data_IF_927403866019
#
_entry.id   IF_927403866019
#
_cell.length_a   1.000
_cell.length_b   1.000
_cell.length_c   1.000
_cell.angle_alpha   90.00
_cell.angle_beta   90.00
_cell.angle_gamma   90.00
#
_symmetry.space_group_name_H-M   'P 1'
#
loop_
_entity.id
_entity.type
_entity.pdbx_description
1 polymer ?
#
# COMPACT_ATOMS: atom_id res chain seq x y z
N UNK A 1 23.16 26.17 11.10
CA UNK A 1 24.28 25.99 10.37
C UNK A 1 24.87 24.57 10.50
N UNK A 2 24.73 24.08 11.43
CA UNK A 2 24.71 22.61 11.51
C UNK A 2 23.92 21.37 10.61
N UNK A 3 22.50 21.83 10.16
CA UNK A 3 22.00 21.04 9.35
C UNK A 3 22.31 20.71 8.06
N UNK A 4 22.65 21.68 7.50
CA UNK A 4 23.10 21.33 6.24
C UNK A 4 24.66 20.70 6.07
N UNK A 5 25.47 20.97 7.00
CA UNK A 5 26.62 19.80 7.02
C UNK A 5 26.19 17.91 7.16
N UNK A 6 25.36 17.59 8.05
CA UNK A 6 24.53 16.37 8.09
C UNK A 6 23.88 15.98 6.94
N UNK A 7 23.27 16.84 6.24
CA UNK A 7 22.63 16.31 5.08
C UNK A 7 23.76 16.21 4.19
N UNK A 8 24.86 17.04 4.16
CA UNK A 8 25.85 16.86 2.61
C UNK A 8 26.77 15.59 2.99
N UNK A 9 26.87 15.53 4.33
CA UNK A 9 27.91 14.59 4.91
C UNK A 9 26.93 12.79 4.83
N UNK A 10 25.64 12.97 4.93
CA UNK A 10 24.79 11.80 4.90
C UNK A 10 24.85 11.28 3.16
N UNK A 11 24.85 12.65 1.80
CA UNK A 11 24.57 12.32 0.61
C UNK A 11 25.78 11.91 0.26
N UNK A 12 27.32 12.29 0.29
CA UNK A 12 28.42 11.98 0.64
C UNK A 12 28.58 10.70 0.78
N UNK A 13 28.58 9.90 1.95
CA UNK A 13 28.11 8.32 2.38
C UNK A 13 27.25 7.84 1.70
N UNK A 14 26.28 8.70 1.22
CA UNK A 14 25.35 7.73 0.12
C UNK A 14 25.62 7.33 -0.96
N UNK A 15 26.53 8.23 -2.39
CA UNK A 15 27.04 8.45 -3.22
C UNK A 15 28.32 7.49 -3.13
N UNK A 16 29.02 7.47 -2.25
CA UNK A 16 30.17 6.46 -2.21
C UNK A 16 30.01 4.73 -1.90
N UNK A 17 29.10 5.13 -1.35
CA UNK A 17 28.65 3.85 -1.39
C UNK A 17 27.98 3.15 -2.67
N UNK A 18 27.31 4.01 -3.23
CA UNK A 18 26.69 3.32 -4.34
C UNK A 18 28.21 2.99 -5.66
N UNK A 19 29.36 3.46 -5.40
CA UNK A 19 30.26 3.30 -6.58
C UNK A 19 31.45 1.70 -6.43
N UNK A 20 30.97 1.18 -5.35
CA UNK A 20 31.79 0.18 -5.13
C UNK A 20 30.96 -1.23 -4.96
N UNK A 21 29.93 -1.42 -5.17
CA UNK A 21 29.14 -2.21 -5.47
C UNK A 21 29.11 -3.02 -7.04
N UNK A 22 29.66 -4.36 -6.94
CA UNK A 22 30.37 -5.41 -7.58
C UNK A 22 28.75 -5.60 -8.53
N UNK A 23 28.88 -5.54 -9.89
CA UNK A 23 27.85 -5.80 -11.25
C UNK A 23 26.60 -7.30 -10.86
N UNK A 24 27.04 -7.81 -10.52
CA UNK A 24 25.73 -8.98 -10.31
C UNK A 24 24.61 -8.27 -9.89
N UNK A 25 23.63 -7.86 -10.61
CA UNK A 25 22.48 -7.44 -10.64
C UNK A 25 21.54 -8.80 -9.71
N UNK A 26 21.02 -8.98 -8.09
CA UNK A 26 20.43 -10.15 -8.07
C UNK A 26 18.84 -10.45 -8.81
N UNK A 27 19.03 -11.77 -8.85
CA UNK A 27 17.95 -11.97 -9.54
C UNK A 27 16.73 -11.72 -9.40
N UNK A 28 15.65 -11.05 -9.60
CA UNK A 28 14.27 -11.07 -9.29
C UNK A 28 13.60 -11.77 -8.44
N UNK A 29 12.87 -11.97 -7.50
CA UNK A 29 12.22 -12.94 -6.91
C UNK A 29 11.15 -13.33 -8.26
N UNK A 30 10.26 -14.42 -8.19
CA UNK A 30 9.07 -14.59 -8.86
C UNK A 30 7.45 -13.45 -8.43
N UNK A 31 7.31 -12.92 -6.97
CA UNK A 31 6.83 -11.90 -6.42
C UNK A 31 7.00 -10.84 -6.96
N UNK A 32 8.47 -10.47 -6.75
CA UNK A 32 9.11 -8.92 -7.44
C UNK A 32 8.47 -8.64 -9.00
N UNK A 33 8.49 -9.60 -9.76
CA UNK A 33 8.21 -9.67 -11.32
C UNK A 33 7.41 -9.52 -11.46
N UNK A 34 5.84 -10.59 -10.76
CA UNK A 34 4.65 -10.11 -10.79
C UNK A 34 3.90 -8.65 -10.10
N UNK A 35 4.83 -8.10 -9.14
CA UNK A 35 4.53 -7.10 -8.69
C UNK A 35 4.68 -5.72 -10.17
N UNK A 36 6.13 -5.78 -10.43
CA UNK A 36 6.29 -5.07 -11.35
C UNK A 36 5.29 -5.18 -12.81
N UNK A 37 4.79 -6.58 -13.03
CA UNK A 37 3.92 -6.63 -14.01
C UNK A 37 2.44 -6.11 -13.62
N UNK A 38 2.03 -5.80 -12.41
CA UNK A 38 0.88 -5.24 -11.59
C UNK A 38 0.93 -3.55 -11.88
N UNK A 39 2.04 -3.32 -11.78
CA UNK A 39 2.33 -2.20 -11.87
C UNK A 39 2.29 -1.57 -13.08
N UNK A 40 2.61 -2.13 -14.29
CA UNK A 40 2.44 -1.76 -15.72
C UNK A 40 0.87 -1.97 -16.04
N UNK A 41 0.49 -2.82 -15.68
CA UNK A 41 -1.16 -3.38 -15.59
C UNK A 41 -1.85 -1.92 -15.08
N UNK A 42 -1.42 -1.82 -13.72
CA UNK A 42 -1.85 -0.08 -13.25
C UNK A 42 -1.55 0.62 -13.96
N UNK A 43 -0.69 1.01 -14.30
CA UNK A 43 -0.36 2.35 -15.40
C UNK A 43 -1.02 2.29 -16.98
N UNK A 44 -1.20 1.22 -17.45
CA UNK A 44 -1.92 0.78 -18.58
C UNK A 44 -3.99 1.24 -18.05
N UNK A 45 -4.57 0.87 -17.16
CA UNK A 45 -5.59 1.17 -16.57
C UNK A 45 -5.55 2.71 -15.89
N UNK A 46 -5.07 3.39 -15.64
CA UNK A 46 -4.59 4.75 -15.46
C UNK A 46 -5.02 6.07 -16.90
N UNK A 47 -3.93 5.63 -18.26
CA UNK A 47 -3.85 5.88 -19.25
C UNK A 47 -5.11 5.19 -20.14
N UNK A 48 -5.80 4.67 -19.57
CA UNK A 48 -7.29 4.04 -20.51
C UNK A 48 -8.29 5.08 -19.59
N UNK A 49 -8.36 5.00 -18.45
CA UNK A 49 -9.60 6.17 -17.53
C UNK A 49 -9.22 7.26 -17.79
N UNK A 50 -7.86 7.97 -18.37
CA UNK A 50 -7.71 9.21 -19.13
C UNK A 50 -8.40 9.15 -20.49
N UNK A 51 -8.26 8.44 -21.20
CA UNK A 51 -8.52 8.65 -22.50
C UNK A 51 -10.13 8.13 -22.49
N UNK A 52 -10.83 7.36 -21.10
CA UNK A 52 -12.36 7.55 -21.26
C UNK A 52 -12.54 9.02 -21.02
N UNK A 53 -11.72 9.24 -19.59
CA UNK A 53 -12.46 10.56 -19.95
C UNK A 53 -12.38 11.89 -21.01
N UNK A 54 -11.14 11.76 -21.62
CA UNK A 54 -11.51 12.65 -22.72
C UNK A 54 -12.38 12.57 -23.90
N UNK A 55 -12.33 11.17 -24.34
CA UNK A 55 -13.11 10.66 -25.59
C UNK A 55 -14.36 10.33 -25.11
N UNK A 56 -15.12 9.53 -23.98
CA UNK A 56 -16.64 9.10 -23.90
C UNK A 56 -16.88 9.11 -22.20
N UNK A 57 -16.53 10.42 -21.54
CA UNK A 57 -16.99 11.18 -20.50
C UNK A 57 -18.89 10.60 -19.74
N UNK A 58 -19.43 10.11 -20.83
CA UNK A 58 -20.79 9.61 -20.50
C UNK A 58 -20.92 8.44 -19.74
N UNK A 59 -19.66 7.29 -20.13
CA UNK A 59 -19.72 6.11 -19.77
C UNK A 59 -18.97 6.34 -18.23
N UNK A 60 -18.84 7.67 -17.91
CA UNK A 60 -18.43 7.60 -16.45
C UNK A 60 -19.80 8.19 -15.49
N UNK A 61 -20.78 8.12 -16.00
CA UNK A 61 -21.96 8.16 -14.93
C UNK A 61 -22.62 7.16 -14.48
N UNK A 62 -21.81 5.88 -14.85
CA UNK A 62 -22.03 4.67 -13.96
C UNK A 62 -21.51 4.98 -12.26
N UNK A 63 -20.82 5.79 -12.32
CA UNK A 63 -20.34 6.33 -11.04
C UNK A 63 -21.57 7.08 -10.39
N UNK A 64 -22.58 7.26 -10.40
CA UNK A 64 -23.52 8.22 -9.80
C UNK A 64 -24.92 7.16 -9.67
N UNK A 65 -25.22 6.92 -8.82
CA UNK A 65 -26.70 6.94 -8.21
C UNK A 65 -26.72 5.25 -8.17
N UNK A 66 -28.00 4.56 -9.06
CA UNK A 66 -27.49 3.32 -8.98
C UNK A 66 -27.06 3.18 -10.70
N UNK A 67 -26.94 4.18 -10.97
CA UNK A 67 -26.28 3.27 -12.37
C UNK A 67 -25.61 2.73 -12.85
N UNK A 68 -24.90 2.23 -12.13
CA UNK A 68 -24.17 0.75 -12.08
C UNK A 68 -24.84 -0.66 -12.51
N UNK A 69 -26.51 -0.24 -12.29
CA UNK A 69 -27.12 -1.59 -12.60
C UNK A 69 -27.90 -1.30 -13.84
N UNK A 70 -28.27 0.01 -14.34
CA UNK A 70 -28.95 0.36 -15.68
C UNK A 70 -27.78 0.33 -16.72
N UNK A 71 -26.59 1.05 -16.80
CA UNK A 71 -25.88 1.01 -17.93
C UNK A 71 -24.13 -0.08 -17.56
N UNK A 72 -24.31 -0.72 -18.22
CA UNK A 72 -23.09 -1.51 -18.16
C UNK A 72 -22.24 -0.93 -19.51
N UNK A 73 -20.89 -0.72 -18.54
CA UNK A 73 -19.48 -0.01 -18.95
C UNK A 73 -18.30 -0.89 -18.42
N UNK A 74 -17.23 -0.19 -19.14
CA UNK A 74 -15.91 -1.53 -18.97
C UNK A 74 -15.60 -0.98 -17.51
N UNK A 75 -15.65 0.05 -16.81
CA UNK A 75 -15.67 0.45 -14.80
C UNK A 75 -16.27 -0.80 -14.55
N UNK A 76 -16.95 -1.67 -14.97
CA UNK A 76 -17.97 -2.48 -13.96
C UNK A 76 -16.32 -3.67 -14.08
N UNK A 77 -15.74 -3.99 -14.72
CA UNK A 77 -14.38 -4.65 -14.94
C UNK A 77 -13.34 -4.61 -14.41
N UNK A 78 -13.43 -2.85 -13.83
CA UNK A 78 -12.31 -2.11 -13.18
C UNK A 78 -12.94 -2.52 -11.60
N UNK A 79 -13.77 -2.01 -11.26
CA UNK A 79 -14.86 -2.84 -10.29
C UNK A 79 -14.45 -3.93 -9.33
N UNK A 80 -15.06 -4.83 -10.55
CA UNK A 80 -14.55 -6.58 -10.45
C UNK A 80 -13.01 -6.64 -10.10
N UNK A 81 -11.76 -5.85 -10.85
CA UNK A 81 -10.72 -6.32 -10.57
C UNK A 81 -10.28 -6.04 -9.19
N UNK A 82 -10.98 -4.06 -8.43
CA UNK A 82 -10.43 -4.53 -7.53
C UNK A 82 -11.19 -4.87 -6.11
N UNK A 83 -12.53 -5.46 -6.35
CA UNK A 83 -13.10 -6.07 -5.47
C UNK A 83 -12.26 -7.08 -5.10
N UNK A 84 -11.74 -8.41 -6.95
CA UNK A 84 -11.12 -9.96 -6.63
C UNK A 84 -9.62 -8.81 -5.74
N UNK A 85 -9.24 -8.26 -6.08
CA UNK A 85 -8.15 -7.84 -5.44
C UNK A 85 -8.15 -7.72 -3.64
N UNK A 86 -9.14 -6.74 -3.60
CA UNK A 86 -9.42 -6.46 -1.58
C UNK A 86 -9.92 -8.44 -1.10
N UNK A 87 -10.44 -8.74 -1.96
CA UNK A 87 -10.75 -10.88 -1.68
C UNK A 87 -9.47 -11.35 -1.17
N UNK A 88 -8.89 -11.31 -2.53
CA UNK A 88 -7.26 -11.57 -2.39
C UNK A 88 -6.84 -11.76 -0.88
N UNK A 89 -6.58 -10.33 -0.41
CA UNK A 89 -6.25 -9.48 0.95
C UNK A 89 -6.71 -10.65 2.16
N UNK A 90 -8.24 -10.77 1.91
CA UNK A 90 -8.98 -11.65 2.85
C UNK A 90 -8.52 -12.75 3.08
N UNK A 91 -7.71 -13.80 1.78
CA UNK A 91 -7.89 -15.27 1.98
C UNK A 91 -6.30 -15.16 1.51
N UNK A 92 -5.80 -16.16 2.48
CA UNK A 92 -4.39 -16.89 2.82
C UNK A 92 -3.90 -17.58 1.41
N UNK A 93 -3.41 -16.53 0.57
CA UNK A 93 -3.11 -17.14 -0.57
C UNK A 93 -1.95 -17.95 -0.96
N UNK A 94 -1.07 -18.73 -1.23
CA UNK A 94 -0.08 -19.34 -1.31
C UNK A 94 0.97 -18.89 -2.32
N UNK A 95 2.51 -18.10 -2.22
CA UNK A 95 2.94 -17.66 -3.54
C UNK A 95 2.99 -16.85 -4.01
N UNK A 96 1.76 -16.15 -4.24
CA UNK A 96 0.77 -14.99 -5.31
C UNK A 96 0.94 -13.68 -5.04
N UNK A 97 0.64 -13.34 -3.93
CA UNK A 97 1.09 -12.24 -3.14
C UNK A 97 1.55 -12.27 -1.88
N UNK A 98 2.48 -10.54 -1.26
CA UNK A 98 3.47 -10.40 -0.62
C UNK A 98 3.53 -11.45 0.86
N UNK A 99 4.47 -11.65 1.60
CA UNK A 99 4.31 -11.64 3.00
C UNK A 99 3.72 -10.14 3.38
N UNK A 100 4.11 -9.39 3.08
CA UNK A 100 3.49 -8.26 3.61
C UNK A 100 2.10 -7.67 3.92
N UNK A 101 1.42 -8.70 3.12
CA UNK A 101 -0.23 -8.73 3.01
C UNK A 101 -0.44 -10.05 3.76
N UNK A 102 -0.32 -10.76 3.73
CA UNK A 102 -0.60 -12.08 4.02
C UNK A 102 0.20 -12.78 5.52
N UNK A 103 0.93 -11.98 6.15
CA UNK A 103 1.17 -11.82 7.63
C UNK A 103 0.25 -11.94 8.68
N UNK A 104 -1.24 -11.51 8.31
CA UNK A 104 -2.09 -11.41 8.83
C UNK A 104 -3.09 -13.37 9.29
N UNK A 105 -2.00 -13.71 8.42
CA UNK A 105 -2.30 -15.31 9.01
C UNK A 105 -1.52 -16.06 9.52
N UNK A 106 -2.19 -17.35 9.84
CA UNK A 106 -1.27 -17.92 11.20
C UNK A 106 -0.64 -19.09 10.26
N UNK A 107 -0.89 -19.45 8.50
CA UNK A 107 0.00 -19.93 7.84
C UNK A 107 1.07 -19.51 7.51
N UNK A 108 1.92 -18.14 7.58
CA UNK A 108 2.42 -17.65 7.12
C UNK A 108 3.09 -17.23 8.51
N UNK A 109 2.85 -17.50 9.42
CA UNK A 109 3.81 -17.15 10.73
C UNK A 109 4.40 -18.59 11.81
N UNK A 110 5.76 -17.66 11.70
CA UNK A 110 7.09 -18.96 12.06
C UNK A 110 7.82 -18.37 13.17
N UNK A 111 7.33 -18.51 14.47
CA UNK A 111 7.61 -18.34 15.66
C UNK A 111 9.39 -18.43 15.73
N UNK A 112 9.64 -17.68 16.13
CA UNK A 112 11.04 -17.71 16.95
C UNK A 112 11.11 -18.52 17.67
N UNK A 113 12.41 -19.42 18.23
CA UNK A 113 12.29 -20.84 19.03
C UNK A 113 12.65 -20.26 19.91
N UNK A 114 13.36 -18.81 20.40
CA UNK A 114 13.37 -18.28 21.86
C UNK A 114 12.38 -17.45 22.10
N UNK A 115 12.13 -17.79 23.61
CA UNK A 115 11.17 -17.39 24.47
C UNK A 115 10.36 -15.66 23.57
N UNK A 116 9.45 -15.50 23.86
CA UNK A 116 9.12 -14.14 23.38
C UNK A 116 8.69 -13.29 23.97
N UNK A 117 9.70 -12.02 24.44
CA UNK A 117 9.84 -10.89 25.44
C UNK A 117 8.64 -9.68 24.83
N UNK A 118 7.74 -10.16 25.71
CA UNK A 118 6.37 -9.30 25.93
C UNK A 118 6.19 -8.26 25.90
N UNK A 119 7.27 -7.40 26.66
CA UNK A 119 7.28 -6.06 27.22
C UNK A 119 8.04 -5.80 26.14
N UNK A 120 9.04 -6.26 24.93
CA UNK A 120 9.90 -5.30 23.88
C UNK A 120 8.24 -5.41 22.56
N UNK A 121 7.65 -6.08 23.05
CA UNK A 121 6.65 -6.72 22.21
C UNK A 121 5.82 -5.52 21.99
N UNK A 122 5.10 -5.13 23.49
CA UNK A 122 4.44 -4.44 23.22
C UNK A 122 4.65 -2.86 23.32
N UNK A 123 6.22 -2.61 23.29
CA UNK A 123 6.65 -1.40 23.08
C UNK A 123 6.75 -1.07 21.39
N UNK A 124 7.20 -2.02 21.14
CA UNK A 124 6.95 -2.44 19.47
C UNK A 124 5.77 -1.66 18.79
N UNK A 125 4.50 -2.65 19.42
CA UNK A 125 3.07 -2.16 18.90
C UNK A 125 2.55 -0.84 19.25
N UNK A 126 3.06 -0.35 20.02
CA UNK A 126 2.90 1.30 20.22
C UNK A 126 3.48 2.17 19.65
N UNK A 127 4.63 1.75 19.63
CA UNK A 127 5.85 2.79 18.82
C UNK A 127 5.22 2.46 17.50
N UNK A 128 5.30 1.56 16.78
CA UNK A 128 4.03 1.35 15.20
C UNK A 128 3.15 2.39 15.16
N UNK A 129 2.01 1.93 16.12
CA UNK A 129 0.70 2.22 16.31
C UNK A 129 0.70 3.90 16.05
N UNK A 130 1.82 4.63 17.10
CA UNK A 130 1.56 5.66 17.29
C UNK A 130 1.96 6.55 16.14
N UNK A 131 3.21 5.47 15.21
CA UNK A 131 3.56 6.37 13.68
C UNK A 131 2.19 6.44 12.95
N UNK A 132 1.62 5.23 12.99
CA UNK A 132 0.40 4.72 12.01
C UNK A 132 -0.75 6.03 12.50
N UNK A 133 -0.79 5.94 13.25
CA UNK A 133 -1.63 7.36 13.56
C UNK A 133 -1.44 8.44 13.13
N UNK A 134 -0.43 9.33 12.86
CA UNK A 134 0.77 10.33 12.35
C UNK A 134 0.07 10.21 10.93
N UNK A 135 0.25 9.06 10.24
CA UNK A 135 0.04 8.68 9.06
C UNK A 135 -1.99 8.83 8.62
N UNK A 136 -2.13 8.11 9.60
CA UNK A 136 -3.74 8.79 9.33
C UNK A 136 -4.31 10.24 9.58
N UNK A 137 -3.79 10.95 10.47
CA UNK A 137 -4.03 12.26 10.85
C UNK A 137 -3.26 13.25 8.86
N UNK A 138 -2.45 12.82 8.75
CA UNK A 138 -2.12 13.29 7.20
C UNK A 138 -3.06 12.89 6.25
N UNK A 139 -3.36 11.99 6.26
CA UNK A 139 -4.26 11.09 5.33
C UNK A 139 -5.49 12.11 5.31
N UNK A 140 -6.41 12.07 6.69
CA UNK A 140 -7.53 12.82 7.53
C UNK A 140 -6.97 14.11 6.48
N UNK A 141 -6.13 14.68 6.83
CA UNK A 141 -5.82 16.76 6.36
C UNK A 141 -6.25 16.12 4.48
N UNK A 142 -5.40 15.58 4.00
CA UNK A 142 -5.70 15.39 2.65
C UNK A 142 -6.96 15.48 2.01
N UNK A 143 -7.92 14.28 2.95
CA UNK A 143 -9.39 14.15 2.53
C UNK A 143 -9.95 15.24 2.56
N UNK A 144 -9.77 16.07 3.79
CA UNK A 144 -10.18 17.53 3.90
C UNK A 144 -9.98 18.42 2.71
N UNK A 145 -9.39 18.90 2.21
CA UNK A 145 -8.70 19.39 1.16
C UNK A 145 -9.47 18.70 0.10
N UNK A 146 -9.28 17.63 -0.17
CA UNK A 146 -10.39 17.12 -1.39
C UNK A 146 -11.32 17.56 -1.26
N UNK A 147 -12.22 16.98 0.15
CA UNK A 147 -13.57 17.11 -0.17
C UNK A 147 -14.05 19.02 0.18
N UNK A 148 -13.30 19.70 0.42
CA UNK A 148 -13.31 21.54 0.20
C UNK A 148 -12.96 21.40 -1.14
N UNK A 149 -12.22 21.35 -1.90
CA UNK A 149 -12.27 21.14 -3.41
C UNK A 149 -13.61 20.38 -4.04
N UNK A 150 -13.99 19.58 -4.17
CA UNK A 150 -15.26 19.07 -3.94
C UNK A 150 -16.16 19.70 -3.90
N UNK A 151 -16.67 20.26 -2.70
CA UNK A 151 -17.61 21.19 -2.13
C UNK A 151 -17.42 22.58 -2.78
N UNK A 152 -16.41 22.63 -3.09
CA UNK A 152 -16.47 24.65 -3.84
C UNK A 152 -16.53 23.56 -5.77
N UNK A 153 -16.98 22.88 -6.39
CA UNK A 153 -17.07 22.88 -7.31
C UNK A 153 -15.80 22.97 -8.32
N UNK A 154 -14.78 22.51 -7.79
CA UNK A 154 -13.30 22.84 -8.56
C UNK A 154 -13.11 21.18 -8.85
N UNK A 155 -13.36 20.26 -8.33
CA UNK A 155 -13.23 19.01 -8.37
C UNK A 155 -14.64 18.69 -8.93
N UNK A 156 -14.80 17.78 -9.69
CA UNK A 156 -16.22 16.79 -9.86
C UNK A 156 -16.11 15.23 -9.59
N UNK A 157 -17.42 14.65 -9.77
CA UNK A 157 -16.98 12.83 -9.21
C UNK A 157 -15.94 12.17 -9.99
N UNK A 158 -16.09 12.87 -11.43
CA UNK A 158 -15.18 12.00 -11.85
C UNK A 158 -13.49 12.64 -11.51
N UNK A 159 -13.16 13.65 -11.43
CA UNK A 159 -11.97 13.99 -10.97
C UNK A 159 -11.59 13.19 -9.53
N UNK A 160 -12.74 12.97 -8.76
CA UNK A 160 -12.60 12.05 -7.64
C UNK A 160 -11.97 10.91 -7.50
N UNK A 161 -12.54 9.77 -8.87
CA UNK A 161 -12.38 9.08 -9.43
C UNK A 161 -11.14 8.49 -9.71
N UNK A 162 -10.80 9.94 -10.74
CA UNK A 162 -9.29 9.56 -11.46
C UNK A 162 -8.56 9.54 -10.27
N UNK A 163 -8.41 10.63 -9.42
CA UNK A 163 -7.29 10.49 -7.83
C UNK A 163 -6.95 9.13 -7.62
N UNK A 164 -8.66 8.33 -7.22
CA UNK A 164 -8.31 7.17 -6.68
C UNK A 164 -7.83 6.18 -7.45
N UNK A 165 -7.91 6.27 -8.90
CA UNK A 165 -7.28 5.26 -9.76
C UNK A 165 -5.81 5.63 -9.72
N UNK A 166 -5.16 7.10 -9.40
CA UNK A 166 -4.10 7.54 -9.34
C UNK A 166 -3.40 6.83 -8.52
N UNK A 167 -4.32 6.79 -7.18
CA UNK A 167 -3.46 5.86 -5.69
C UNK A 167 -3.33 4.43 -6.29
N UNK A 168 -4.13 4.58 -6.82
CA UNK A 168 -3.91 2.68 -7.03
C UNK A 168 -2.54 2.40 -7.78
N UNK A 169 -2.13 3.56 -8.71
CA UNK A 169 -0.81 3.71 -9.38
C UNK A 169 0.30 3.43 -8.07
N UNK A 170 0.00 4.48 -7.10
CA UNK A 170 1.06 4.85 -6.17
C UNK A 170 0.88 4.11 -5.03
N UNK A 171 -0.21 2.80 -4.90
CA UNK A 171 0.20 2.31 -4.09
C UNK A 171 2.01 1.18 -4.41
N UNK A 172 1.57 0.65 -5.87
CA UNK A 172 2.57 -0.46 -6.07
C UNK A 172 4.11 0.65 -6.49
N UNK A 173 3.81 1.77 -6.39
CA UNK A 173 4.98 2.82 -6.76
C UNK A 173 6.04 2.81 -5.39
N UNK A 174 4.67 2.63 -4.35
CA UNK A 174 5.50 2.75 -2.85
C UNK A 174 6.50 1.12 -2.25
N UNK A 175 5.45 0.44 -3.16
CA UNK A 175 6.19 -0.92 -3.05
C UNK A 175 7.74 -0.97 -3.95
N UNK A 176 7.79 -0.67 -4.46
CA UNK A 176 8.69 -0.97 -5.54
C UNK A 176 9.71 0.08 -5.53
N UNK A 177 8.98 1.36 -5.94
CA UNK A 177 10.31 2.14 -5.86
C UNK A 177 10.51 3.17 -4.37
N UNK A 178 9.70 3.61 -4.43
CA UNK A 178 9.66 4.65 -3.07
C UNK A 178 8.47 4.93 -2.16
N UNK A 179 8.62 4.73 -0.93
CA UNK A 179 7.09 5.02 -0.03
C UNK A 179 7.56 6.46 1.00
N UNK A 180 6.63 7.75 0.73
CA UNK A 180 6.60 8.15 1.57
C UNK A 180 6.39 8.13 3.20
N UNK A 181 5.59 7.77 3.40
CA UNK A 181 4.76 6.87 4.67
C UNK A 181 6.24 6.31 5.65
N UNK A 182 6.93 5.65 4.26
CA UNK A 182 8.37 5.17 5.41
C UNK A 182 9.02 6.42 6.29
N UNK A 183 8.98 7.80 5.90
CA UNK A 183 9.72 8.80 6.78
C UNK A 183 9.31 8.99 8.00
N UNK A 184 7.08 8.40 7.63
CA UNK A 184 6.91 8.74 9.45
C UNK A 184 6.93 7.43 10.12
N UNK A 185 7.05 6.04 9.18
CA UNK A 185 7.45 5.40 10.07
C UNK A 185 8.26 4.29 10.17
N UNK A 186 9.32 5.21 10.11
CA UNK A 186 10.53 4.88 10.35
C UNK A 186 11.22 2.96 10.08
N UNK A 187 10.21 2.99 8.94
CA UNK A 187 10.26 1.52 8.48
C UNK A 187 11.21 1.31 7.40
N UNK A 188 12.06 -0.31 7.34
CA UNK A 188 13.43 -0.33 6.58
C UNK A 188 12.52 -0.70 5.94
N UNK A 189 11.53 -1.94 6.17
CA UNK A 189 10.70 -2.51 4.70
C UNK A 189 9.20 -2.69 4.81
N UNK A 190 8.72 -2.48 3.65
CA UNK A 190 7.90 -3.00 3.28
C UNK A 190 6.90 -3.88 3.80
N UNK A 191 7.16 -5.02 3.76
CA UNK A 191 6.82 -6.54 4.38
C UNK A 191 6.44 -6.43 5.66
N UNK A 192 7.53 -5.32 6.60
CA UNK A 192 6.96 -5.37 8.15
C UNK A 192 6.52 -4.24 8.41
N UNK A 193 5.45 -3.43 7.13
CA UNK A 193 4.77 -2.17 7.69
C UNK A 193 3.63 -2.40 8.27
N UNK A 194 3.17 -0.87 9.50
CA UNK A 194 2.29 -1.66 9.65
C UNK A 194 0.79 -1.20 8.96
N UNK A 195 1.17 0.00 8.09
CA UNK A 195 -0.01 0.20 7.18
C UNK A 195 0.14 -0.37 6.19
N UNK A 196 0.37 -1.84 5.94
CA UNK A 196 0.41 -2.08 4.62
C UNK A 196 -0.69 -2.86 3.66
N UNK A 197 -1.56 -2.86 4.59
CA UNK A 197 -2.86 -3.44 3.81
C UNK A 197 -3.79 -1.97 4.61
N UNK A 198 -3.42 -0.78 4.69
CA UNK A 198 -4.34 0.52 4.33
C UNK A 198 -4.21 0.89 2.80
N UNK A 199 -3.68 0.35 2.02
CA UNK A 199 -3.71 1.01 0.84
C UNK A 199 -4.98 0.91 0.12
N UNK A 200 -6.05 0.42 0.24
CA UNK A 200 -7.36 0.13 -0.67
C UNK A 200 -8.00 1.11 -0.15
N UNK A 201 -8.12 1.19 1.65
CA UNK A 201 -8.68 2.13 2.47
C UNK A 201 -8.58 3.88 1.50
N UNK A 202 -7.23 3.74 2.20
CA UNK A 202 -6.04 5.20 1.28
C UNK A 202 -6.79 5.55 0.05
N UNK A 203 -6.85 4.27 -1.00
CA UNK A 203 -7.26 4.40 -2.59
C UNK A 203 -8.69 4.80 -2.84
N UNK A 204 -9.76 4.33 -2.12
CA UNK A 204 -11.20 4.40 -2.22
C UNK A 204 -11.61 5.97 -1.46
N UNK A 205 -10.78 6.20 -0.36
CA UNK A 205 -11.71 7.66 0.39
C UNK A 205 -11.58 8.46 -0.09
N UNK A 206 -11.13 8.97 -0.97
CA UNK A 206 -11.48 10.44 -2.27
C UNK A 206 -13.02 10.04 -2.97
N UNK A 207 -13.50 8.90 -2.79
CA UNK A 207 -14.49 8.56 -3.46
C UNK A 207 -15.99 8.58 -2.39
N UNK A 208 -15.65 8.99 -1.41
CA UNK A 208 -16.78 9.13 -0.22
C UNK A 208 -17.50 9.96 -0.29
N UNK A 209 -16.73 11.20 -1.20
CA UNK A 209 -18.11 12.32 -1.39
C UNK A 209 -18.88 12.04 -2.87
N UNK A 210 -18.50 10.51 -3.31
CA UNK A 210 -19.63 10.44 -5.13
C UNK A 210 -20.26 9.61 -4.28
N UNK A 211 -21.55 9.93 -4.61
CA UNK A 211 -23.20 9.12 -4.31
C UNK A 211 -23.06 8.32 -5.13
N UNK A 212 -22.86 7.04 -5.09
CA UNK A 212 -23.11 5.99 -5.99
C UNK A 212 -23.04 4.78 -5.51
N UNK A 213 -23.15 3.58 -6.03
CA UNK A 213 -23.68 1.90 -5.77
C UNK A 213 -22.06 2.05 -5.98
N UNK A 214 -21.45 2.52 -7.34
CA UNK A 214 -19.94 2.07 -7.44
C UNK A 214 -19.06 2.61 -6.36
N UNK A 215 -18.77 3.86 -5.53
CA UNK A 215 -18.03 3.89 -4.67
C UNK A 215 -18.40 3.61 -3.03
N UNK A 216 -19.76 3.48 -2.92
CA UNK A 216 -19.91 3.03 -1.72
C UNK A 216 -19.28 1.59 -1.29
N UNK A 217 -19.52 0.70 -2.74
CA UNK A 217 -19.77 -0.92 -2.16
C UNK A 217 -17.82 -0.77 -2.14
N UNK A 218 -16.93 -0.25 -2.85
CA UNK A 218 -15.95 -0.33 -2.89
C UNK A 218 -14.91 0.03 -1.49
N UNK A 219 -15.70 1.58 -0.81
CA UNK A 219 -15.24 1.84 0.17
C UNK A 219 -15.73 1.00 1.37
N UNK A 220 -17.13 -0.16 1.07
CA UNK A 220 -17.15 -0.47 2.40
C UNK A 220 -16.52 -1.76 2.52
N UNK A 221 -15.95 -2.23 1.28
CA UNK A 221 -14.94 -3.30 1.51
C UNK A 221 -14.04 -2.76 1.64
N UNK A 222 -13.30 -1.83 1.21
CA UNK A 222 -11.89 -1.38 1.83
C UNK A 222 -12.04 -1.05 3.07
N UNK A 223 -12.88 -0.62 3.51
CA UNK A 223 -13.02 -0.82 5.44
C UNK A 223 -13.06 -2.05 5.77
N UNK A 224 -14.01 -3.06 5.31
CA UNK A 224 -13.78 -4.10 5.57
C UNK A 224 -12.44 -4.94 6.25
N UNK A 225 -11.42 -4.58 4.51
CA UNK A 225 -9.92 -5.15 4.67
C UNK A 225 -9.28 -4.44 5.61
N UNK A 226 -9.57 -3.36 5.92
CA UNK A 226 -8.85 -2.39 7.08
C UNK A 226 -9.04 -2.70 8.16
N UNK A 227 -10.36 -3.14 8.64
CA UNK A 227 -10.88 -3.69 9.93
C UNK A 227 -10.30 -5.22 10.39
N UNK A 228 -10.27 -5.96 9.44
CA UNK A 228 -9.75 -7.00 9.59
C UNK A 228 -8.50 -6.85 9.75
N UNK A 229 -7.16 -6.17 9.08
CA UNK A 229 -6.32 -5.63 9.48
C UNK A 229 -5.61 -5.33 10.45
N UNK A 230 -6.76 -4.19 11.39
CA UNK A 230 -6.60 -3.91 12.39
C UNK A 230 -6.68 -4.55 13.59
N UNK A 231 -8.19 -5.26 13.77
CA UNK A 231 -7.90 -6.35 14.84
C UNK A 231 -7.22 -7.58 14.76
N UNK A 232 -6.56 -7.96 13.40
CA UNK A 232 -5.09 -9.05 13.33
C UNK A 232 -4.18 -8.62 14.47
N UNK A 233 -3.56 -6.74 13.69
CA UNK A 233 -2.97 -6.69 14.62
C UNK A 233 -2.57 -6.73 16.26
N UNK A 234 -4.27 -6.28 16.75
CA UNK A 234 -4.65 -5.89 18.05
C UNK A 234 -4.56 -7.60 18.72
N UNK A 235 -4.89 -8.34 18.13
CA UNK A 235 -5.20 -9.72 18.87
C UNK A 235 -4.19 -10.61 18.92
N UNK A 236 -3.13 -10.89 17.53
CA UNK A 236 -2.37 -11.09 17.17
C UNK A 236 -0.77 -10.68 16.82
N UNK A 237 -0.28 -9.29 17.93
CA UNK A 237 0.67 -8.48 17.13
C UNK A 237 2.09 -9.39 17.31
N UNK A 238 2.40 -10.05 17.60
CA UNK A 238 3.50 -10.95 17.40
C UNK A 238 3.74 -11.28 16.05
N UNK A 239 2.39 -11.66 15.38
CA UNK A 239 2.64 -12.30 13.65
C UNK A 239 3.50 -10.99 12.57
N UNK A 240 3.41 -9.77 13.45
CA UNK A 240 3.54 -8.29 13.07
C UNK A 240 5.16 -8.06 13.28
N UNK A 241 5.85 -8.48 14.12
CA UNK A 241 7.28 -8.15 14.09
C UNK A 241 8.12 -9.27 14.04
N UNK A 242 9.22 -8.80 13.37
CA UNK A 242 10.34 -9.52 12.45
C UNK A 242 11.46 -10.32 13.70
N UNK A 243 10.95 -9.41 15.06
CA UNK A 243 11.50 -10.31 16.48
C UNK A 243 10.94 -11.82 16.78
N UNK A 244 9.69 -11.70 16.07
CA UNK A 244 8.83 -12.59 16.62
C UNK A 244 8.52 -13.63 15.57
N UNK A 245 8.56 -13.23 14.51
CA UNK A 245 7.92 -13.97 13.33
C UNK A 245 9.22 -13.83 12.36
N UNK A 246 10.13 -14.88 12.58
CA UNK A 246 10.99 -15.31 11.69
C UNK A 246 11.02 -15.34 9.92
N UNK A 247 9.70 -15.47 9.50
CA UNK A 247 9.39 -15.25 8.16
C UNK A 247 9.40 -14.04 7.90
N UNK A 248 9.62 -12.77 8.66
CA UNK A 248 9.61 -11.24 8.48
C UNK A 248 11.26 -10.98 8.50
N UNK A 249 12.27 -11.80 8.60
CA UNK A 249 13.66 -11.92 8.47
C UNK A 249 13.86 -11.50 7.48
N UNK A 250 14.98 -10.23 7.29
CA UNK A 250 15.56 -10.24 5.88
C UNK A 250 16.17 -11.22 5.62
N UNK A 251 16.81 -12.20 6.54
CA UNK A 251 17.69 -13.35 5.71
C UNK A 251 16.87 -14.33 5.48
N UNK A 252 15.31 -14.17 5.41
CA UNK A 252 14.51 -15.12 5.24
C UNK A 252 13.91 -14.76 3.80
N UNK A 253 13.86 -13.55 3.92
CA UNK A 253 12.67 -13.05 3.02
C UNK A 253 12.63 -13.70 2.01
N UNK A 254 11.95 -14.00 1.20
CA UNK A 254 11.59 -14.50 -0.43
C UNK A 254 10.73 -13.28 -1.15
N UNK A 255 10.03 -12.67 -0.77
CA UNK A 255 9.74 -11.62 -1.30
C UNK A 255 10.53 -10.25 -2.49
N UNK A 256 11.58 -10.13 -1.69
CA UNK A 256 12.50 -9.45 -2.44
C UNK A 256 12.36 -8.24 -3.11
N UNK A 257 11.03 -7.42 -2.84
CA UNK A 257 10.34 -6.03 -2.77
C UNK A 257 10.83 -5.13 -2.83
N UNK A 258 12.27 -4.74 -1.75
CA UNK A 258 12.82 -3.65 -1.70
C UNK A 258 13.93 -3.90 -2.41
N UNK A 259 14.32 -2.60 -2.75
CA UNK A 259 15.16 -2.16 -3.30
C UNK A 259 16.65 -1.67 -3.27
N UNK A 260 16.45 -1.05 -2.33
CA UNK A 260 17.73 -0.87 -1.60
C UNK A 260 18.60 -1.58 -0.40
N UNK A 261 17.59 -1.44 0.64
CA UNK A 261 18.19 -1.90 2.08
C UNK A 261 18.64 -4.07 2.17
N UNK A 262 18.16 -4.79 1.75
CA UNK A 262 17.87 -5.93 1.51
C UNK A 262 19.30 -6.37 1.13
N UNK A 263 19.84 -5.99 0.33
CA UNK A 263 20.93 -5.75 -0.40
C UNK A 263 22.66 -5.93 0.43
N UNK A 264 22.30 -4.26 1.25
CA UNK A 264 23.06 -4.63 2.45
C UNK A 264 22.88 -4.96 3.59
N UNK A 265 22.23 -5.51 4.08
CA UNK A 265 21.97 -6.62 5.02
C UNK A 265 22.30 -8.61 4.79
N UNK A 266 22.67 -8.39 3.52
CA UNK A 266 23.13 -10.21 3.01
C UNK A 266 24.68 -10.23 2.72
N UNK A 267 25.07 -9.24 2.78
CA UNK A 267 26.71 -9.51 3.79
C UNK A 267 27.04 -9.35 5.21
#
# INVERSE_FOLDING_TARGET
MPLLFFVVKWEREYVLGEIQMSSQKPKASKIRKAYIARLVGRCIVLAFCILMYILRREELNVLQGLNFFRDFSVLHLLWGLWVIDMICQLVPVKNQISLGSQKLFKEHFRPITEKINYQALRKYVISTTKSAYKVFILWIGLLIVIGVLYYTNVLDDVFLFMISVTFYVCDLICVLIWCPFRLIMKNRCCTTCRIFNWDHLMMFTPMLFVRGFYSLSLLLMAFAVWLVWELCVMMYPERFWEQTNEALKCSQCTDKLCTQYCQKLRR
#
